data_IF_082998934718
#
_entry.id   IF_082998934718
#
_cell.length_a   1.000
_cell.length_b   1.000
_cell.length_c   1.000
_cell.angle_alpha   90.00
_cell.angle_beta   90.00
_cell.angle_gamma   90.00
#
_symmetry.space_group_name_H-M   'P 1'
#
loop_
_entity.id
_entity.type
_entity.pdbx_description
1 polymer ?
#
# COMPACT_ATOMS: atom_id res chain seq x y z
N UNK A 1 -5.32 -31.40 -5.97
CA UNK A 1 -6.27 -30.50 -6.72
C UNK A 1 -5.49 -29.41 -6.52
N UNK A 2 -5.31 -28.56 -7.83
CA UNK A 2 -4.44 -27.34 -7.33
C UNK A 2 -5.64 -25.84 -7.38
N UNK A 3 -5.45 -25.01 -6.53
CA UNK A 3 -6.15 -23.47 -6.53
C UNK A 3 -6.30 -23.12 -7.57
N UNK A 4 -7.63 -22.57 -7.98
CA UNK A 4 -7.04 -21.36 -9.02
C UNK A 4 -6.42 -20.44 -8.89
N UNK A 5 -6.17 -19.29 -9.82
CA UNK A 5 -5.30 -18.46 -9.18
C UNK A 5 -5.92 -16.92 -8.42
N UNK A 6 -5.88 -16.47 -8.15
CA UNK A 6 -6.31 -15.51 -7.26
C UNK A 6 -7.26 -14.43 -8.04
N UNK A 7 -8.58 -14.09 -7.91
CA UNK A 7 -9.09 -12.94 -8.33
C UNK A 7 -8.92 -11.35 -8.38
N UNK A 8 -8.63 -10.88 -9.12
CA UNK A 8 -7.91 -9.39 -9.14
C UNK A 8 -9.10 -8.67 -8.29
N UNK A 9 -8.16 -8.30 -6.97
CA UNK A 9 -8.79 -7.41 -6.66
C UNK A 9 -8.89 -6.20 -6.37
N UNK A 10 -10.11 -4.76 -6.35
CA UNK A 10 -10.29 -3.78 -6.66
C UNK A 10 -10.39 -3.05 -5.21
N UNK A 11 -9.58 -2.07 -5.39
CA UNK A 11 -9.32 -1.07 -4.28
C UNK A 11 -9.74 0.51 -4.37
N UNK A 12 -10.30 1.42 -3.74
CA UNK A 12 -10.35 2.69 -4.19
C UNK A 12 -10.27 2.96 -3.06
N UNK A 13 -9.20 4.01 -2.90
CA UNK A 13 -8.86 5.13 -1.69
C UNK A 13 -8.55 6.63 -1.73
N UNK A 14 -9.21 7.37 -1.10
CA UNK A 14 -8.94 9.29 -1.30
C UNK A 14 -7.45 9.42 -0.81
N UNK A 15 -7.45 10.49 -1.92
CA UNK A 15 -6.24 11.10 -1.63
C UNK A 15 -6.35 12.39 -1.81
N UNK A 16 -5.39 13.57 -1.73
CA UNK A 16 -5.43 14.70 -1.58
C UNK A 16 -4.64 15.52 -2.87
N UNK A 17 -3.72 14.51 -3.45
CA UNK A 17 -2.53 15.01 -4.49
C UNK A 17 -2.34 13.97 -5.17
N UNK A 18 -2.91 13.78 -6.75
CA UNK A 18 -2.76 12.68 -7.67
C UNK A 18 -1.35 12.88 -7.92
N UNK A 19 -0.40 13.65 -8.27
CA UNK A 19 0.57 13.71 -8.89
C UNK A 19 1.73 13.23 -8.07
N UNK A 20 1.62 13.07 -5.86
CA UNK A 20 1.96 12.35 -5.33
C UNK A 20 1.52 10.68 -5.14
N UNK A 21 0.50 10.60 -5.34
CA UNK A 21 -0.22 9.28 -5.67
C UNK A 21 1.03 8.68 -6.75
N UNK A 22 0.90 9.24 -8.12
CA UNK A 22 2.16 8.64 -9.29
C UNK A 22 3.28 8.70 -8.83
N UNK A 23 3.37 9.66 -7.86
CA UNK A 23 4.94 9.73 -7.88
C UNK A 23 5.44 8.60 -7.01
N UNK A 24 4.32 7.96 -5.70
CA UNK A 24 4.93 6.96 -4.95
C UNK A 24 4.25 5.62 -5.37
N UNK A 25 3.30 5.80 -5.78
CA UNK A 25 2.67 4.07 -6.59
C UNK A 25 3.32 3.78 -7.43
N UNK A 26 3.24 4.48 -8.56
CA UNK A 26 4.13 4.24 -9.93
C UNK A 26 5.62 4.55 -9.65
N UNK A 27 6.21 5.66 -9.36
CA UNK A 27 7.84 6.02 -9.13
C UNK A 27 8.35 4.83 -8.22
N UNK A 28 7.82 4.84 -6.99
CA UNK A 28 8.62 4.27 -5.75
C UNK A 28 8.39 3.18 -6.35
N UNK A 29 7.33 2.31 -5.94
CA UNK A 29 6.47 1.18 -6.05
C UNK A 29 6.88 0.44 -7.09
N UNK A 30 7.17 1.11 -8.21
CA UNK A 30 7.10 0.64 -9.77
C UNK A 30 5.70 0.03 -9.94
N UNK A 31 4.45 0.34 -9.75
CA UNK A 31 3.45 0.22 -9.93
C UNK A 31 2.94 0.27 -11.86
N UNK A 32 2.81 -0.15 -12.25
CA UNK A 32 1.91 0.50 -13.53
C UNK A 32 0.65 1.18 -13.63
N UNK A 33 1.06 2.64 -14.42
CA UNK A 33 -0.53 3.52 -14.22
C UNK A 33 -1.38 2.38 -15.24
N UNK A 34 -2.27 2.90 -15.03
CA UNK A 34 -3.39 2.01 -15.70
C UNK A 34 -4.39 3.29 -16.83
N UNK A 35 -5.59 2.93 -16.65
CA UNK A 35 -6.38 4.19 -16.79
C UNK A 35 -6.09 6.07 -15.77
N UNK A 36 -6.27 6.69 -16.17
CA UNK A 36 -6.65 7.93 -15.60
C UNK A 36 -7.21 9.09 -15.86
N UNK A 37 -7.65 9.86 -15.10
CA UNK A 37 -8.70 11.27 -15.47
C UNK A 37 -7.80 12.12 -14.64
N UNK A 38 -8.56 13.75 -14.62
CA UNK A 38 -8.19 14.67 -13.24
C UNK A 38 -8.71 14.53 -12.50
N UNK A 39 -9.29 13.28 -12.13
CA UNK A 39 -9.96 13.17 -10.67
C UNK A 39 -9.46 11.55 -10.22
N UNK A 40 -9.21 10.66 -10.66
CA UNK A 40 -8.44 9.16 -10.74
C UNK A 40 -7.30 8.86 -10.72
N UNK A 41 -6.41 7.90 -10.99
CA UNK A 41 -5.67 7.06 -11.09
C UNK A 41 -5.44 5.67 -10.63
N UNK A 42 -5.68 4.88 -11.51
CA UNK A 42 -5.54 3.24 -11.94
C UNK A 42 -4.07 2.69 -11.65
N UNK A 43 -3.37 2.26 -10.46
CA UNK A 43 -2.95 1.07 -10.45
C UNK A 43 -2.66 0.12 -10.84
N UNK A 44 -1.87 -0.83 -11.30
CA UNK A 44 -2.01 -2.53 -10.97
C UNK A 44 -0.87 -2.75 -9.80
N UNK A 45 -1.40 -3.01 -8.52
CA UNK A 45 -0.88 -3.00 -7.46
C UNK A 45 -0.59 -4.75 -7.32
N UNK A 46 0.48 -5.16 -7.44
CA UNK A 46 0.62 -6.45 -7.51
C UNK A 46 -0.29 -7.35 -7.73
N UNK A 47 -1.04 -6.92 -9.06
CA UNK A 47 -1.84 -7.95 -10.06
C UNK A 47 -3.24 -7.23 -9.46
N UNK A 48 -3.68 -6.81 -8.61
CA UNK A 48 -4.60 -5.88 -8.18
C UNK A 48 -5.15 -4.48 -8.49
N UNK A 49 -6.26 -3.96 -9.25
CA UNK A 49 -6.37 -3.06 -9.11
C UNK A 49 -6.34 -1.75 -8.37
N UNK A 50 -5.84 -0.98 -7.89
CA UNK A 50 -6.08 0.03 -6.78
C UNK A 50 -5.83 1.55 -7.54
N UNK A 51 -7.25 2.11 -6.92
CA UNK A 51 -7.50 3.94 -7.41
C UNK A 51 -7.58 4.71 -6.40
N UNK A 52 -6.77 6.03 -6.98
CA UNK A 52 -6.71 6.53 -6.00
C UNK A 52 -7.53 7.74 -6.26
N UNK A 53 -8.42 7.99 -5.70
CA UNK A 53 -9.77 9.05 -5.67
C UNK A 53 -9.03 10.44 -5.35
N UNK A 54 -9.07 11.59 -5.94
CA UNK A 54 -9.04 12.87 -5.56
C UNK A 54 -10.20 13.36 -4.76
N UNK A 55 -9.85 13.88 -3.53
CA UNK A 55 -10.91 14.76 -2.69
C UNK A 55 -10.10 15.70 -2.19
N UNK A 56 -11.12 16.42 -1.54
CA UNK A 56 -10.75 17.72 -0.72
C UNK A 56 -9.83 17.35 0.18
N UNK A 57 -8.85 18.36 0.75
CA UNK A 57 -8.46 17.79 2.39
C UNK A 57 -9.15 17.32 3.30
N UNK A 58 -10.86 18.43 3.27
CA UNK A 58 -12.45 18.05 4.47
C UNK A 58 -12.52 16.82 4.14
N UNK A 59 -12.66 16.55 3.12
CA UNK A 59 -13.47 15.31 2.69
C UNK A 59 -12.46 14.01 2.95
N UNK A 60 -11.67 13.90 3.61
CA UNK A 60 -10.64 12.92 3.87
C UNK A 60 -10.82 12.83 4.65
N UNK A 61 -11.44 11.17 4.91
CA UNK A 61 -12.07 10.55 6.24
C UNK A 61 -11.28 10.59 7.22
N UNK A 62 -11.40 10.63 8.45
CA UNK A 62 -10.58 10.57 9.40
C UNK A 62 -10.11 9.09 9.52
N UNK A 63 -9.19 8.89 10.74
CA UNK A 63 -8.38 7.31 10.61
C UNK A 63 -8.64 6.82 11.99
N UNK A 64 -9.63 6.11 11.98
CA UNK A 64 -9.53 5.49 13.57
C UNK A 64 -8.45 4.30 13.61
N UNK A 65 -7.52 4.19 14.72
CA UNK A 65 -6.62 3.68 14.76
C UNK A 65 -6.63 2.23 16.36
N UNK A 66 -6.11 1.06 16.30
CA UNK A 66 -6.24 0.28 17.01
C UNK A 66 -4.63 -0.35 17.40
N UNK A 67 -5.18 -0.45 18.96
CA UNK A 67 -3.45 -0.69 19.66
C UNK A 67 -2.76 -2.30 19.09
N UNK A 68 -1.78 -2.32 18.06
CA UNK A 68 -1.13 -3.72 17.53
C UNK A 68 -0.04 -3.66 18.06
N UNK A 69 0.54 -4.74 18.73
CA UNK A 69 2.61 -4.76 18.53
C UNK A 69 2.66 -3.58 19.68
N UNK A 70 1.78 -2.11 20.46
CA UNK A 70 2.16 -1.04 20.98
C UNK A 70 2.40 -0.41 19.86
N UNK A 71 1.70 -0.10 18.81
CA UNK A 71 1.56 0.70 17.49
C UNK A 71 0.40 0.52 17.57
N UNK A 72 0.12 2.35 17.43
CA UNK A 72 -1.39 3.27 16.19
C UNK A 72 -1.01 2.93 15.44
N UNK A 73 -2.15 1.94 15.03
CA UNK A 73 -2.00 0.86 13.51
C UNK A 73 -3.60 1.41 13.43
N UNK A 74 -3.82 2.39 12.13
CA UNK A 74 -5.20 2.29 11.31
C UNK A 74 -5.50 1.76 11.08
N UNK A 75 -7.10 1.66 11.35
CA UNK A 75 -7.88 0.39 11.17
C UNK A 75 -8.06 0.33 10.07
N UNK A 76 -7.89 1.37 8.88
CA UNK A 76 -8.14 0.93 6.97
C UNK A 76 -7.05 1.09 6.78
N UNK A 77 -6.46 0.20 6.20
CA UNK A 77 -5.23 0.04 5.74
C UNK A 77 -5.37 -1.00 4.38
N UNK A 78 -4.44 -0.89 3.43
CA UNK A 78 -4.08 -2.37 2.91
C UNK A 78 -2.80 -2.47 2.60
N UNK A 79 -2.11 -3.64 2.23
CA UNK A 79 -0.92 -3.66 1.83
C UNK A 79 -0.77 -4.99 0.49
N UNK A 80 0.32 -5.72 0.54
CA UNK A 80 1.33 -6.85 -0.39
C UNK A 80 1.09 -7.63 0.56
N UNK A 81 0.94 -8.64 0.76
CA UNK A 81 1.61 -9.92 1.54
C UNK A 81 2.54 -10.48 0.30
N UNK A 82 4.53 -10.20 0.38
CA UNK A 82 5.46 -10.25 -0.56
C UNK A 82 5.73 -11.57 0.42
N UNK A 83 5.86 -12.19 -0.98
CA UNK A 83 7.23 -13.08 -0.58
C UNK A 83 8.78 -12.41 0.48
N UNK A 84 8.85 -13.82 1.35
CA UNK A 84 9.97 -13.35 1.83
C UNK A 84 11.18 -12.72 1.29
N UNK A 85 11.81 -13.08 0.42
CA UNK A 85 12.78 -12.77 -0.51
C UNK A 85 12.39 -11.22 -0.63
N UNK A 86 10.88 -10.71 -1.20
CA UNK A 86 11.03 -9.49 -1.82
C UNK A 86 10.91 -8.55 -0.60
N UNK A 87 10.79 -8.46 0.42
CA UNK A 87 10.36 -7.82 1.64
C UNK A 87 11.79 -6.92 1.87
N UNK A 88 12.60 -7.30 2.07
CA UNK A 88 13.84 -6.63 2.56
C UNK A 88 14.49 -5.86 1.29
N UNK A 89 13.92 -6.18 -0.30
CA UNK A 89 14.46 -5.02 -1.14
C UNK A 89 13.68 -4.50 -1.21
N UNK A 90 12.48 -4.33 -1.17
CA UNK A 90 11.37 -3.08 -0.68
C UNK A 90 11.14 -2.14 0.24
N UNK A 91 11.93 -3.05 1.18
CA UNK A 91 12.11 -1.85 2.41
C UNK A 91 13.81 -1.03 2.06
N UNK A 92 14.66 -1.34 1.11
CA UNK A 92 15.44 -1.07 0.66
C UNK A 92 15.25 -0.08 -0.29
N UNK A 93 14.35 -0.37 -0.97
CA UNK A 93 13.64 0.61 -2.48
C UNK A 93 13.29 2.27 -1.38
N UNK A 94 12.31 1.80 -0.52
CA UNK A 94 11.68 3.00 0.44
C UNK A 94 12.47 3.77 0.98
N UNK A 95 13.65 3.28 1.63
CA UNK A 95 14.79 3.92 2.67
C UNK A 95 15.73 4.93 1.37
N UNK A 96 15.72 4.43 0.62
CA UNK A 96 16.20 4.83 -0.74
C UNK A 96 16.05 6.25 -1.30
N UNK A 97 14.68 6.12 -1.57
CA UNK A 97 13.69 6.96 -1.94
C UNK A 97 13.24 8.30 -0.88
N UNK A 98 13.61 7.44 0.70
CA UNK A 98 13.74 8.91 1.47
C UNK A 98 12.01 9.08 2.00
N UNK A 99 11.54 7.47 1.91
CA UNK A 99 10.20 7.60 2.41
C UNK A 99 10.17 7.21 3.89
N UNK A 100 9.74 7.96 4.58
CA UNK A 100 9.77 7.94 6.25
C UNK A 100 8.33 6.80 6.37
N UNK A 101 8.61 5.66 7.44
CA UNK A 101 7.96 4.55 7.87
C UNK A 101 7.04 5.32 9.15
N UNK A 102 5.98 5.15 9.26
CA UNK A 102 5.20 5.21 10.05
C UNK A 102 4.87 4.48 11.35
N UNK A 103 5.52 3.41 10.90
CA UNK A 103 5.83 2.23 11.87
C UNK A 103 7.27 1.59 11.00
N UNK A 104 8.26 1.32 12.02
CA UNK A 104 9.34 1.25 11.27
C UNK A 104 9.26 -0.29 11.11
N UNK A 105 10.29 -1.07 9.78
CA UNK A 105 9.91 -2.29 9.96
C UNK A 105 10.46 -3.70 10.67
N UNK A 106 9.46 -4.41 10.92
CA UNK A 106 10.13 -5.18 11.98
C UNK A 106 9.53 -6.57 11.49
N UNK A 107 10.07 -7.76 12.13
CA UNK A 107 9.73 -8.98 11.90
C UNK A 107 8.77 -9.45 13.30
N UNK A 108 7.17 -9.65 12.57
CA UNK A 108 6.44 -9.90 13.33
C UNK A 108 6.68 -11.30 13.66
N UNK A 109 6.16 -12.10 14.83
CA UNK A 109 5.88 -13.34 15.48
C UNK A 109 7.53 -13.74 15.33
N UNK A 110 8.55 -13.32 15.37
CA UNK A 110 9.99 -14.05 15.09
C UNK A 110 10.24 -15.39 15.37
N UNK A 111 10.29 -15.90 14.87
CA UNK A 111 10.75 -17.68 15.80
C UNK A 111 9.54 -18.47 16.11
N UNK A 112 8.76 -17.60 15.23
CA UNK A 112 7.15 -18.46 15.90
C UNK A 112 6.65 -18.70 14.87
N UNK A 113 5.86 -20.11 14.70
CA UNK A 113 4.60 -20.05 13.47
C UNK A 113 3.82 -18.60 13.36
N UNK A 114 3.43 -18.79 12.26
CA UNK A 114 3.43 -17.39 11.15
C UNK A 114 4.32 -15.92 11.12
N UNK A 115 5.52 -16.42 11.54
CA UNK A 115 6.75 -15.40 11.49
C UNK A 115 6.70 -14.65 9.71
#
# INVERSE_FOLDING_TARGET
MTMPPPVPFHLAFAVTDLARAREFYGGVLGCRVGRESDRWVDFNFYGHQLVAQLVDAEQQPAVATNNVDDHAVPASHFGAILPWPDYPQLVARLERAGIPFAIEPYVRFAGCPGE
#
